data_IF_946495098361
#
_entry.id   IF_946495098361
#
_cell.length_a   1.000
_cell.length_b   1.000
_cell.length_c   1.000
_cell.angle_alpha   90.00
_cell.angle_beta   90.00
_cell.angle_gamma   90.00
#
_symmetry.space_group_name_H-M   'P 1'
#
loop_
_entity.id
_entity.type
_entity.pdbx_description
1 polymer ?
#
# COMPACT_ATOMS: atom_id res chain seq x y z
N UNK A 1 -28.21 -21.33 -4.84
CA UNK A 1 -27.07 -20.65 -4.93
C UNK A 1 -25.80 -20.42 -4.42
N UNK A 2 -25.14 -21.62 -3.30
CA UNK A 2 -24.27 -21.48 -2.46
C UNK A 2 -22.63 -21.18 -3.25
N UNK A 3 -21.58 -20.50 -2.70
CA UNK A 3 -20.21 -20.28 -3.49
C UNK A 3 -19.75 -21.40 -2.91
N UNK A 4 -18.99 -22.27 -3.58
CA UNK A 4 -18.08 -23.40 -3.31
C UNK A 4 -16.73 -22.73 -2.12
N UNK A 5 -16.62 -24.15 -1.58
CA UNK A 5 -15.26 -23.97 -0.79
C UNK A 5 -14.33 -23.02 -1.02
N UNK A 6 -13.63 -22.98 -2.73
CA UNK A 6 -12.55 -21.99 -3.18
C UNK A 6 -12.81 -20.61 -2.77
N UNK A 7 -14.51 -20.28 -3.47
CA UNK A 7 -15.03 -19.34 -3.43
C UNK A 7 -14.99 -18.54 -1.73
N UNK A 8 -15.78 -19.79 -1.15
CA UNK A 8 -15.52 -18.58 0.66
C UNK A 8 -13.87 -18.11 1.33
N UNK A 9 -13.27 -19.24 0.60
CA UNK A 9 -11.81 -18.91 0.94
C UNK A 9 -11.18 -17.21 0.32
N UNK A 10 -11.63 -17.30 -0.80
CA UNK A 10 -11.08 -16.56 -2.02
C UNK A 10 -11.68 -15.11 -0.84
N UNK A 11 -13.03 -15.02 -0.40
CA UNK A 11 -13.74 -13.62 0.23
C UNK A 11 -13.29 -14.01 1.74
N UNK A 12 -12.63 -14.31 2.49
CA UNK A 12 -11.99 -14.88 3.42
C UNK A 12 -11.00 -14.13 3.59
N UNK A 13 -10.27 -14.87 2.65
CA UNK A 13 -8.58 -13.98 2.70
C UNK A 13 -8.82 -12.49 2.31
N UNK A 14 -9.45 -12.07 1.41
CA UNK A 14 -10.06 -11.04 0.81
C UNK A 14 -10.01 -10.07 2.02
N UNK A 15 -11.18 -10.46 3.20
CA UNK A 15 -11.69 -9.55 3.85
C UNK A 15 -10.56 -9.85 4.80
N UNK A 16 -9.75 -9.98 5.12
CA UNK A 16 -8.71 -10.46 6.01
C UNK A 16 -7.36 -9.76 5.54
N UNK A 17 -7.00 -9.33 4.31
CA UNK A 17 -5.96 -8.65 3.91
C UNK A 17 -6.68 -6.92 3.94
N UNK A 18 -7.78 -6.93 3.39
CA UNK A 18 -8.14 -5.51 2.92
C UNK A 18 -8.69 -5.19 4.98
N UNK A 19 -8.90 -5.72 5.80
CA UNK A 19 -9.22 -5.08 6.87
C UNK A 19 -7.30 -4.43 7.24
N UNK A 20 -7.04 -5.78 7.31
CA UNK A 20 -5.63 -5.53 7.35
C UNK A 20 -4.64 -4.14 7.14
N UNK A 21 -4.68 -4.35 5.37
CA UNK A 21 -4.36 -2.72 5.26
C UNK A 21 -4.60 -1.61 5.35
N UNK A 22 -6.03 -1.55 5.41
CA UNK A 22 -7.41 -0.35 5.76
C UNK A 22 -6.47 -0.25 7.65
N UNK A 23 -6.44 -0.81 8.33
CA UNK A 23 -6.02 -1.01 9.85
C UNK A 23 -4.53 -0.35 9.66
N UNK A 24 -3.59 -0.87 8.69
CA UNK A 24 -2.27 -0.59 8.77
C UNK A 24 -1.89 1.35 8.35
N UNK A 25 -3.16 1.44 7.38
CA UNK A 25 -2.55 2.31 6.39
C UNK A 25 -3.02 3.70 6.70
N UNK A 26 -4.39 3.43 7.73
CA UNK A 26 -5.24 4.55 8.17
C UNK A 26 -5.30 5.78 8.76
N UNK A 27 -4.04 4.98 9.93
CA UNK A 27 -2.74 5.92 10.71
C UNK A 27 -2.38 6.73 9.94
N UNK A 28 -1.55 6.52 9.12
CA UNK A 28 -0.63 7.65 8.09
C UNK A 28 -1.73 7.89 7.43
N UNK A 29 -2.51 7.82 7.11
CA UNK A 29 -3.35 8.49 5.73
C UNK A 29 -3.71 9.71 6.96
N UNK A 30 -4.37 9.36 7.98
CA UNK A 30 -4.68 10.49 9.22
C UNK A 30 -3.94 11.47 8.99
N UNK A 31 -3.34 11.35 9.24
CA UNK A 31 -1.31 12.42 10.00
C UNK A 31 -1.08 12.59 9.13
N UNK A 32 -0.75 12.24 7.59
CA UNK A 32 -0.39 13.05 6.04
C UNK A 32 -1.79 13.82 6.14
N UNK A 33 -2.55 13.39 5.72
CA UNK A 33 -3.94 14.72 5.52
C UNK A 33 -4.26 15.53 6.89
N UNK A 34 -4.06 15.06 7.63
CA UNK A 34 -4.00 16.51 9.05
C UNK A 34 -2.90 17.47 8.91
N UNK A 35 -1.31 16.94 8.10
CA UNK A 35 -0.40 17.39 8.19
C UNK A 35 -0.39 18.35 6.43
N UNK A 36 -0.82 18.08 5.92
CA UNK A 36 -1.04 19.05 4.36
C UNK A 36 -2.35 19.63 4.53
N UNK A 37 -3.16 19.78 5.22
CA UNK A 37 -4.18 20.37 5.68
C UNK A 37 -3.95 22.01 6.52
N UNK A 38 -3.02 21.86 7.60
CA UNK A 38 -2.95 22.46 8.52
C UNK A 38 -1.41 22.79 8.68
N UNK A 39 -0.96 22.56 7.92
CA UNK A 39 0.85 22.71 7.99
C UNK A 39 0.76 23.43 6.58
N UNK A 40 1.74 24.53 6.34
CA UNK A 40 2.23 25.25 5.30
C UNK A 40 3.60 25.32 4.91
N UNK A 41 4.60 24.44 4.47
CA UNK A 41 5.87 24.04 4.39
C UNK A 41 6.30 23.92 3.04
N UNK A 42 7.74 24.16 2.76
CA UNK A 42 8.36 23.90 1.57
C UNK A 42 8.41 22.64 1.13
N UNK A 43 7.71 22.38 0.24
CA UNK A 43 7.71 20.77 -0.31
C UNK A 43 6.52 19.65 0.27
N UNK A 44 5.46 20.99 0.57
CA UNK A 44 3.81 20.45 0.85
C UNK A 44 3.29 19.87 -0.80
N UNK A 45 3.39 20.44 -1.59
CA UNK A 45 3.45 20.51 -3.06
C UNK A 45 3.43 18.69 -3.48
N UNK A 46 4.77 18.61 -3.16
CA UNK A 46 5.62 17.34 -3.56
C UNK A 46 5.19 16.42 -2.76
N UNK A 47 4.94 16.47 -1.93
CA UNK A 47 4.68 15.41 -0.83
C UNK A 47 2.99 15.09 -0.88
N UNK A 48 1.95 16.14 -1.67
CA UNK A 48 0.81 16.10 -2.52
C UNK A 48 0.56 15.31 -3.26
N UNK A 49 1.08 15.20 -4.02
CA UNK A 49 1.94 14.51 -5.68
C UNK A 49 1.92 13.58 -5.29
N UNK A 50 2.71 13.18 -4.63
CA UNK A 50 3.71 11.95 -4.14
C UNK A 50 2.29 10.61 -3.68
N UNK A 51 1.63 11.83 -2.53
CA UNK A 51 0.35 10.84 -2.44
C UNK A 51 -0.53 10.68 -3.83
N UNK A 52 -1.14 11.24 -3.74
CA UNK A 52 -1.79 11.16 -5.12
C UNK A 52 -1.51 10.43 -6.61
N UNK A 53 -0.41 10.20 -6.83
CA UNK A 53 0.35 9.46 -7.83
C UNK A 53 -0.11 7.83 -7.71
N UNK A 54 -0.57 6.99 -6.75
CA UNK A 54 -1.18 6.04 -7.34
C UNK A 54 -2.39 5.84 -8.00
N UNK A 55 -2.66 6.98 -8.09
CA UNK A 55 -4.24 7.42 -8.28
C UNK A 55 -4.41 6.98 -9.59
N UNK A 56 -3.34 8.02 -9.70
CA UNK A 56 -3.30 8.64 -11.43
C UNK A 56 -2.03 7.82 -12.52
N UNK A 57 -1.57 6.93 -11.89
CA UNK A 57 -1.01 5.57 -12.07
C UNK A 57 -1.77 4.51 -12.84
N UNK A 58 -1.78 3.90 -13.59
CA UNK A 58 -2.27 2.51 -14.00
C UNK A 58 -1.78 1.58 -13.02
N UNK A 59 -2.59 0.60 -12.25
CA UNK A 59 -3.14 -0.32 -11.63
C UNK A 59 -1.35 -1.21 -11.74
N UNK A 60 -1.43 -1.70 -13.30
CA UNK A 60 -0.07 -2.48 -13.37
C UNK A 60 1.20 -2.25 -13.11
N UNK A 61 1.27 -0.23 -13.24
CA UNK A 61 2.65 0.21 -13.02
C UNK A 61 2.72 0.19 -11.67
N UNK A 62 1.80 0.17 -11.11
CA UNK A 62 1.77 0.15 -8.84
C UNK A 62 1.94 -1.62 -9.11
N UNK A 63 1.68 -2.37 -9.30
CA UNK A 63 1.73 -3.68 -9.47
C UNK A 63 3.28 -4.30 -9.64
N UNK A 64 4.04 -3.51 -10.80
CA UNK A 64 5.28 -3.33 -11.08
C UNK A 64 6.32 -3.16 -10.20
N UNK A 65 6.11 -1.79 -9.63
CA UNK A 65 6.78 -1.27 -8.70
C UNK A 65 6.84 -1.93 -7.60
N UNK A 66 5.98 -2.32 -6.78
CA UNK A 66 5.89 -3.38 -5.42
C UNK A 66 6.12 -4.38 -5.94
N UNK A 67 6.42 -5.32 -6.99
CA UNK A 67 7.24 -6.21 -7.75
C UNK A 67 8.80 -6.19 -6.81
N UNK A 68 9.39 -4.92 -8.06
CA UNK A 68 10.74 -4.27 -7.74
C UNK A 68 10.87 -4.07 -6.72
N UNK A 69 10.63 -3.43 -6.02
CA UNK A 69 10.61 -2.98 -4.35
C UNK A 69 10.68 -4.36 -3.71
N UNK A 70 9.58 -5.47 -3.35
CA UNK A 70 9.10 -6.48 -2.55
C UNK A 70 10.37 -7.20 -3.03
N UNK A 71 10.75 -7.34 -4.56
CA UNK A 71 11.62 -8.63 -5.34
C UNK A 71 12.81 -9.02 -4.30
N UNK A 72 12.99 -10.21 -4.59
CA UNK A 72 14.22 -10.38 -3.38
C UNK A 72 15.63 -9.46 -3.73
N UNK A 73 15.57 -9.00 -5.03
CA UNK A 73 16.72 -8.23 -5.25
C UNK A 73 16.28 -6.30 -5.07
N UNK A 74 15.26 -6.08 -4.47
CA UNK A 74 14.41 -4.47 -4.39
C UNK A 74 14.95 -4.10 -3.18
N UNK A 75 14.54 -2.46 -2.95
CA UNK A 75 15.24 -2.13 -1.43
C UNK A 75 14.26 -3.06 -0.08
N UNK A 76 13.44 -3.15 -0.36
CA UNK A 76 12.60 -4.11 0.75
C UNK A 76 13.00 -5.11 0.93
N UNK A 77 12.84 -5.89 -0.24
CA UNK A 77 12.95 -7.55 -0.35
C UNK A 77 13.97 -7.66 -0.06
N UNK A 78 15.24 -7.01 -0.31
CA UNK A 78 16.87 -7.24 0.28
C UNK A 78 16.92 -6.87 1.41
N UNK A 79 16.52 -5.98 1.88
CA UNK A 79 16.72 -5.85 3.18
C UNK A 79 15.62 -6.84 4.24
N UNK A 80 14.67 -7.53 3.46
CA UNK A 80 13.95 -8.54 4.20
C UNK A 80 14.46 -9.61 4.10
N UNK A 81 15.06 -9.66 2.89
CA UNK A 81 15.80 -11.24 3.21
C UNK A 81 16.97 -11.44 3.93
N UNK A 82 17.88 -10.12 4.22
CA UNK A 82 19.25 -10.30 5.11
C UNK A 82 18.61 -10.76 6.68
N UNK A 83 17.42 -9.94 7.02
CA UNK A 83 17.14 -10.25 8.25
C UNK A 83 15.96 -11.30 8.76
N UNK A 84 15.07 -12.26 7.72
CA UNK A 84 14.45 -13.16 7.74
C UNK A 84 15.13 -14.47 6.65
N UNK A 85 16.31 -14.50 6.21
CA UNK A 85 17.17 -15.94 5.28
C UNK A 85 16.29 -15.70 3.99
#
# INVERSE_FOLDING_TARGET
MFLSEPEWQAVLLSLKVSSLAVALSLPFGIFFSWLLVRRTFPGKALLDSILHLPLVLPPVVVGYLLLVAMGRRGFIGSWLYDWFG
#
